data_IF_298323707454
#
_entry.id   IF_298323707454
#
_cell.length_a   1.000
_cell.length_b   1.000
_cell.length_c   1.000
_cell.angle_alpha   90.00
_cell.angle_beta   90.00
_cell.angle_gamma   90.00
#
_symmetry.space_group_name_H-M   'P 1'
#
loop_
_entity.id
_entity.type
_entity.pdbx_description
1 polymer ?
#
# COMPACT_ATOMS: atom_id res chain seq x y z
N UNK A 1 -3.96 -5.20 -20.65
CA UNK A 1 -3.56 -4.95 -19.50
C UNK A 1 -4.21 -4.26 -18.32
N UNK A 2 -4.12 -5.05 -17.64
CA UNK A 2 -5.11 -4.85 -15.82
C UNK A 2 -4.62 -3.38 -15.73
N UNK A 3 -6.62 -2.77 -14.82
CA UNK A 3 -5.94 -1.41 -14.47
C UNK A 3 -4.89 -0.95 -13.47
N UNK A 4 -4.90 -2.38 -12.43
CA UNK A 4 -3.68 -2.45 -11.65
C UNK A 4 -2.27 -2.68 -12.02
N UNK A 5 -2.09 -2.82 -13.33
CA UNK A 5 -0.72 -3.07 -14.14
C UNK A 5 -0.68 -1.40 -14.82
N UNK A 6 -1.91 -0.74 -14.53
CA UNK A 6 -1.44 0.45 -15.79
C UNK A 6 -1.09 1.54 -14.18
N UNK A 7 -1.77 1.49 -12.99
CA UNK A 7 -1.70 1.96 -12.01
C UNK A 7 0.07 1.78 -11.35
N UNK A 8 0.54 0.41 -11.23
CA UNK A 8 1.62 0.18 -10.72
C UNK A 8 2.52 0.76 -11.58
N UNK A 9 2.77 1.13 -12.68
CA UNK A 9 3.66 1.53 -13.78
C UNK A 9 3.23 3.15 -13.19
N UNK A 10 1.94 3.53 -13.23
CA UNK A 10 2.13 4.95 -13.19
C UNK A 10 2.90 5.55 -11.57
N UNK A 11 2.61 4.50 -11.01
CA UNK A 11 3.22 4.25 -9.43
C UNK A 11 4.91 4.39 -9.06
N UNK A 12 5.64 3.32 -10.29
CA UNK A 12 6.73 3.75 -10.12
C UNK A 12 7.70 4.94 -11.23
N UNK A 13 6.54 5.13 -12.31
CA UNK A 13 7.30 5.98 -13.02
C UNK A 13 7.44 7.79 -12.03
N UNK A 14 7.17 7.90 -11.25
CA UNK A 14 6.92 9.04 -10.01
C UNK A 14 6.67 10.42 -10.81
N UNK A 15 6.48 10.58 -12.29
CA UNK A 15 6.02 11.77 -12.83
C UNK A 15 4.79 11.91 -12.57
N UNK A 16 3.81 10.81 -12.28
CA UNK A 16 2.28 11.58 -12.08
C UNK A 16 2.20 12.43 -10.45
N UNK A 17 1.33 13.68 -10.89
CA UNK A 17 1.07 13.72 -9.54
C UNK A 17 0.29 13.64 -8.50
N UNK A 18 1.07 13.26 -7.11
CA UNK A 18 0.57 12.45 -6.40
C UNK A 18 -0.53 12.67 -5.36
N UNK A 19 -1.67 13.49 -5.51
CA UNK A 19 -2.91 13.52 -5.32
C UNK A 19 -4.20 12.66 -6.38
N UNK A 20 -3.49 12.89 -7.97
CA UNK A 20 -4.45 12.16 -8.54
C UNK A 20 -4.27 10.90 -8.88
N UNK A 21 -2.89 10.76 -8.41
CA UNK A 21 -2.37 8.92 -8.75
C UNK A 21 -3.13 8.61 -7.46
N UNK A 22 -3.19 8.83 -6.51
CA UNK A 22 -4.29 8.36 -5.06
C UNK A 22 -5.17 8.55 -5.10
N UNK A 23 -5.86 9.05 -5.97
CA UNK A 23 -7.54 9.01 -5.94
C UNK A 23 -7.39 8.26 -7.13
N UNK A 24 -7.33 7.97 -7.84
CA UNK A 24 -7.33 6.55 -8.63
C UNK A 24 -7.01 5.54 -8.19
N UNK A 25 -5.63 5.66 -7.54
CA UNK A 25 -5.93 4.22 -6.66
C UNK A 25 -7.14 4.45 -6.02
N UNK A 26 -7.67 5.22 -5.17
CA UNK A 26 -8.84 5.07 -3.66
C UNK A 26 -10.27 4.60 -4.92
N UNK A 27 -10.25 5.20 -6.17
CA UNK A 27 -11.50 4.64 -7.21
C UNK A 27 -11.35 3.28 -7.53
N UNK A 28 -10.10 3.08 -7.99
CA UNK A 28 -9.49 1.96 -8.28
C UNK A 28 -9.80 0.36 -7.06
N UNK A 29 -9.39 0.73 -6.28
CA UNK A 29 -9.74 0.30 -4.66
C UNK A 29 -11.43 -0.38 -4.41
N UNK A 30 -11.78 1.04 -4.72
CA UNK A 30 -13.51 0.42 -4.38
C UNK A 30 -14.08 -0.07 -5.26
N UNK A 31 -13.75 0.20 -6.41
CA UNK A 31 -14.28 -0.87 -7.67
C UNK A 31 -13.95 -2.49 -7.29
N UNK A 32 -12.67 -2.33 -7.35
CA UNK A 32 -12.35 -4.05 -7.06
C UNK A 32 -12.34 -4.82 -5.77
N UNK A 33 -12.83 -4.21 -4.42
CA UNK A 33 -12.22 -4.41 -2.99
C UNK A 33 -13.76 -5.64 -2.50
N UNK A 34 -14.84 -5.57 -3.62
CA UNK A 34 -16.25 -6.69 -3.44
C UNK A 34 -15.24 -7.71 -3.76
N UNK A 35 -14.31 -8.11 -4.70
CA UNK A 35 -13.84 -8.98 -5.63
C UNK A 35 -12.80 -9.01 -5.79
N UNK A 36 -11.62 -9.03 -4.66
CA UNK A 36 -10.38 -8.58 -5.15
C UNK A 36 -9.64 -9.42 -5.61
N UNK A 37 -9.12 -9.55 -6.27
CA UNK A 37 -8.14 -9.95 -7.50
C UNK A 37 -7.17 -10.63 -6.74
N UNK A 38 -7.46 -11.95 -6.96
CA UNK A 38 -6.64 -12.90 -6.44
C UNK A 38 -5.37 -13.40 -6.65
N UNK A 39 -4.08 -12.23 -7.34
CA UNK A 39 -3.12 -12.20 -7.72
C UNK A 39 -1.98 -11.03 -7.29
N UNK A 40 -1.16 -11.59 -6.98
CA UNK A 40 0.18 -10.88 -6.64
C UNK A 40 0.23 -9.52 -6.55
N UNK A 41 -0.53 -8.95 -7.64
CA UNK A 41 -0.56 -7.04 -8.75
C UNK A 41 -1.85 -6.77 -7.43
N UNK A 42 -2.66 -7.40 -6.84
CA UNK A 42 -3.11 -6.52 -5.53
C UNK A 42 -2.24 -6.36 -4.43
N UNK A 43 -1.74 -7.13 -3.89
CA UNK A 43 -0.56 -7.06 -3.23
C UNK A 43 -0.06 -5.82 -3.07
N UNK A 44 1.15 -5.61 -4.32
CA UNK A 44 1.79 -4.48 -4.53
C UNK A 44 0.97 -3.32 -5.11
N UNK A 45 -0.27 -3.46 -5.57
CA UNK A 45 -1.07 -2.16 -5.53
C UNK A 45 -1.68 -1.58 -3.91
N UNK A 46 -1.86 -2.35 -3.29
CA UNK A 46 -2.22 -2.06 -1.48
C UNK A 46 -0.71 -1.60 -0.98
N UNK A 47 0.40 -1.96 -1.53
CA UNK A 47 1.80 -1.06 -0.92
C UNK A 47 1.80 0.16 -1.94
N UNK A 48 2.11 0.06 -2.89
CA UNK A 48 1.93 1.36 -3.54
C UNK A 48 1.10 2.70 -3.23
N UNK A 49 -0.31 2.23 -2.42
CA UNK A 49 -1.01 2.90 -2.12
C UNK A 49 -0.78 4.31 -0.92
N UNK A 50 -0.09 2.81 0.04
CA UNK A 50 0.62 2.95 1.32
C UNK A 50 1.94 3.97 1.61
N UNK A 51 2.74 3.80 0.01
CA UNK A 51 3.86 4.49 0.04
C UNK A 51 3.53 5.72 -0.64
N UNK A 52 2.43 5.58 -1.66
CA UNK A 52 2.12 7.39 -2.59
C UNK A 52 1.77 8.13 -0.93
N UNK A 53 0.69 7.72 0.01
CA UNK A 53 0.39 8.23 1.27
C UNK A 53 1.29 8.83 2.13
N UNK A 54 2.55 7.91 2.61
CA UNK A 54 3.49 8.11 3.45
C UNK A 54 4.48 8.94 2.82
N UNK A 55 5.03 9.10 1.63
CA UNK A 55 6.02 9.51 1.05
C UNK A 55 5.88 10.86 0.16
N UNK A 56 4.65 10.45 -0.41
CA UNK A 56 4.53 12.10 -1.37
C UNK A 56 3.51 12.66 -1.01
N UNK A 57 2.64 12.74 -0.01
CA UNK A 57 0.96 13.37 0.68
C UNK A 57 1.74 13.62 2.03
N UNK A 58 2.43 12.76 2.89
CA UNK A 58 2.80 12.87 4.28
C UNK A 58 1.65 12.65 5.45
N UNK A 59 1.13 11.59 4.40
CA UNK A 59 -0.35 11.29 5.28
C UNK A 59 0.20 9.58 5.84
N UNK A 60 0.65 9.75 6.84
CA UNK A 60 0.59 8.56 7.54
C UNK A 60 -0.38 7.68 8.24
N UNK A 61 -1.56 8.55 8.59
CA UNK A 61 -2.81 7.91 9.38
C UNK A 61 -2.88 7.14 8.05
N UNK A 62 -2.93 7.55 6.55
CA UNK A 62 -3.60 6.82 5.17
C UNK A 62 -2.72 5.38 5.12
N UNK A 63 -1.39 5.81 5.06
CA UNK A 63 -0.39 4.99 4.66
C UNK A 63 -0.73 3.52 5.54
N UNK A 64 -0.90 4.05 6.93
CA UNK A 64 -1.30 2.78 8.17
C UNK A 64 -2.13 2.02 7.49
N UNK A 65 -3.08 2.64 7.06
CA UNK A 65 -4.52 1.72 6.69
C UNK A 65 -4.45 1.21 5.26
N UNK A 66 -3.56 1.80 4.39
CA UNK A 66 -3.34 0.94 3.40
C UNK A 66 -2.14 -0.50 3.18
N UNK A 67 -0.86 -0.24 4.30
CA UNK A 67 -0.18 -1.44 4.84
C UNK A 67 -0.84 -2.39 5.80
N UNK A 68 -1.86 -1.45 6.36
CA UNK A 68 -2.88 -2.72 7.09
C UNK A 68 -3.18 -3.84 6.07
N UNK A 69 -4.03 -3.10 5.16
CA UNK A 69 -4.97 -4.03 4.42
C UNK A 69 -4.60 -5.06 3.48
N UNK A 70 -2.95 -4.43 3.23
CA UNK A 70 -2.35 -5.61 2.24
C UNK A 70 -1.83 -6.54 3.32
N UNK A 71 -1.51 -6.41 4.53
CA UNK A 71 -1.32 -7.89 5.58
C UNK A 71 -2.47 -7.90 6.24
N UNK A 72 -3.77 -7.70 5.85
CA UNK A 72 -4.76 -8.37 6.15
C UNK A 72 -5.28 -9.31 5.22
N UNK A 73 -5.14 -8.94 3.82
CA UNK A 73 -5.51 -9.80 2.66
C UNK A 73 -4.25 -10.87 1.93
N UNK A 74 -3.22 -10.86 3.03
CA UNK A 74 -2.36 -11.72 2.24
C UNK A 74 -3.03 -13.54 1.69
N UNK A 75 -3.80 -13.74 2.41
CA UNK A 75 -4.56 -14.86 1.98
C UNK A 75 -5.32 -15.15 0.71
N UNK A 76 -5.58 -13.38 -0.12
CA UNK A 76 -6.16 -13.20 -0.93
C UNK A 76 -4.83 -12.93 -2.42
N UNK A 77 -4.07 -12.26 -1.83
CA UNK A 77 -3.21 -12.29 -3.20
C UNK A 77 -1.99 -12.97 -3.29
N UNK A 78 -1.83 -13.54 -2.07
CA UNK A 78 -0.35 -14.62 -1.99
C UNK A 78 0.56 -14.14 -2.79
N UNK A 79 0.92 -13.15 -1.59
CA UNK A 79 2.58 -12.22 -2.11
C UNK A 79 3.11 -11.51 -0.76
N UNK A 80 3.81 -12.74 -0.39
CA UNK A 80 4.77 -12.53 1.16
C UNK A 80 5.86 -11.35 1.14
N UNK A 81 6.35 -10.83 -0.25
CA UNK A 81 6.67 -10.01 -0.70
C UNK A 81 6.25 -8.38 -0.68
N UNK A 82 5.05 -8.22 -0.99
CA UNK A 82 4.09 -6.84 -0.54
C UNK A 82 3.57 -6.97 0.82
N UNK A 83 3.74 -8.09 1.68
CA UNK A 83 3.64 -8.14 3.11
C UNK A 83 4.58 -7.57 3.55
N UNK A 84 5.95 -8.39 3.41
CA UNK A 84 7.69 -7.30 4.29
C UNK A 84 7.69 -6.12 3.94
N UNK A 85 7.06 -5.35 2.52
CA UNK A 85 7.21 -4.55 2.81
C UNK A 85 5.98 -3.67 3.35
N UNK A 86 5.09 -3.85 3.23
CA UNK A 86 4.04 -3.30 3.88
C UNK A 86 4.23 -3.39 5.78
N UNK A 87 5.10 -4.07 6.01
CA UNK A 87 5.72 -4.44 7.74
C UNK A 87 6.34 -3.94 7.94
N UNK A 88 7.51 -3.45 7.01
CA UNK A 88 8.50 -2.35 7.08
C UNK A 88 7.97 -0.88 6.70
N UNK A 89 7.11 -0.69 5.88
CA UNK A 89 6.01 0.55 6.27
C UNK A 89 5.66 0.82 7.14
N UNK A 90 4.73 0.08 7.98
CA UNK A 90 4.14 -0.03 9.32
C UNK A 90 5.21 0.00 10.03
N UNK A 91 6.02 -0.08 10.33
CA UNK A 91 7.71 -0.46 10.80
C UNK A 91 8.16 0.96 11.68
N UNK A 92 8.51 1.89 10.22
CA UNK A 92 8.89 3.11 10.16
C UNK A 92 8.13 4.17 10.60
N UNK A 93 6.37 3.96 10.40
CA UNK A 93 5.67 4.94 10.47
C UNK A 93 5.47 5.00 12.13
N UNK A 94 5.65 3.52 12.68
CA UNK A 94 5.48 3.83 14.16
C UNK A 94 6.92 4.29 14.91
N UNK A 95 7.79 4.29 14.28
CA UNK A 95 9.27 5.00 13.87
C UNK A 95 9.24 6.57 14.13
N UNK A 96 9.03 6.98 13.21
CA UNK A 96 8.44 8.15 13.18
C UNK A 96 7.71 8.73 13.69
N UNK A 97 6.60 8.41 14.73
CA UNK A 97 5.56 8.60 15.62
C UNK A 97 6.04 8.73 16.86
N UNK A 98 7.40 7.75 17.40
CA UNK A 98 7.88 7.63 18.59
C UNK A 98 7.45 6.42 19.56
N UNK A 99 6.93 5.47 18.57
CA UNK A 99 6.45 3.95 19.31
C UNK A 99 7.27 3.13 18.91
N UNK A 100 8.26 2.64 19.42
CA UNK A 100 9.14 1.71 18.96
C UNK A 100 8.56 0.28 19.67
N UNK A 101 7.94 0.15 20.40
CA UNK A 101 6.81 -0.73 21.25
C UNK A 101 6.00 -1.27 20.27
N UNK A 102 5.54 -0.56 19.11
CA UNK A 102 4.55 -0.77 17.84
C UNK A 102 5.14 -1.35 16.90
N UNK A 103 6.64 0.00 16.72
CA UNK A 103 7.63 -0.72 14.94
C UNK A 103 8.18 -2.01 14.88
N UNK A 104 8.75 -2.41 16.47
CA UNK A 104 9.71 -3.61 16.03
C UNK A 104 8.66 -5.07 15.29
N UNK A 105 7.35 -4.99 16.30
CA UNK A 105 6.46 -6.23 15.81
C UNK A 105 5.65 -5.94 14.61
N UNK A 106 6.00 -4.79 13.83
CA UNK A 106 5.51 -4.53 12.42
C UNK A 106 6.37 -4.84 11.60
N UNK A 107 7.84 -5.18 12.09
CA UNK A 107 8.61 -5.21 11.53
C UNK A 107 8.52 -7.34 10.93
N UNK A 108 8.41 -7.63 9.71
CA UNK A 108 7.44 -9.37 9.88
C UNK A 108 8.42 -9.43 8.24
#
# INVERSE_FOLDING_TARGET
MSELAAFLRAHVQRETVPVALYAAGEGLYQRLSAAPPAEADWGRFLVAMGEVAAERLDDGAAAARWFRRCLDQEAVHHDAESCVAAGFGQGVLWERAGDPGRALPAYR
#
